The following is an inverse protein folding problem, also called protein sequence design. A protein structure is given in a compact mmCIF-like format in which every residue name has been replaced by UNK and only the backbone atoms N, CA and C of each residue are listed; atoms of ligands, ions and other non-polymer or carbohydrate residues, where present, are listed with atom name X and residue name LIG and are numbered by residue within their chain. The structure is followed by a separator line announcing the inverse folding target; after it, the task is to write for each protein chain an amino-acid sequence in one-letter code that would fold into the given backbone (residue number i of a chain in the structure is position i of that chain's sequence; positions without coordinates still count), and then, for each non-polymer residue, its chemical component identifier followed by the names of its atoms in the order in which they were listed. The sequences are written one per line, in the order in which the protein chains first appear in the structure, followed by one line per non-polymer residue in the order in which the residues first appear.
data_IF_022919772029
#
_entry.id   IF_022919772029
#
_cell.length_a   1.000
_cell.length_b   1.000
_cell.length_c   1.000
_cell.angle_alpha   90.00
_cell.angle_beta   90.00
_cell.angle_gamma   90.00
#
_symmetry.space_group_name_H-M   'P 1'
#
loop_
_entity.id
_entity.type
_entity.pdbx_description
1 polymer ?
#
# COMPACT_ATOMS: atom_id res chain seq x y z
N UNK A 1 24.70 15.49 -14.41
CA UNK A 1 23.26 14.92 -15.03
C UNK A 1 22.57 15.55 -13.92
N UNK A 2 21.47 16.36 -14.49
CA UNK A 2 20.56 17.15 -13.25
C UNK A 2 18.93 15.93 -13.41
N UNK A 3 18.97 15.49 -12.14
CA UNK A 3 17.88 14.36 -12.03
C UNK A 3 16.62 15.02 -11.85
N UNK A 4 15.24 14.68 -12.39
CA UNK A 4 14.21 15.27 -12.34
C UNK A 4 13.68 15.89 -10.74
N UNK A 5 13.65 16.25 -10.20
CA UNK A 5 13.25 16.93 -8.64
C UNK A 5 12.14 16.19 -8.10
N UNK A 6 11.11 16.16 -9.16
CA UNK A 6 9.71 15.26 -9.48
C UNK A 6 9.81 14.21 -8.68
N UNK A 7 10.91 13.75 -9.37
CA UNK A 7 11.02 11.94 -8.98
C UNK A 7 10.99 11.86 -7.19
N UNK A 8 11.48 11.99 -6.56
CA UNK A 8 11.88 12.02 -5.12
C UNK A 8 10.65 12.98 -4.40
N UNK A 9 9.37 11.87 -4.39
CA UNK A 9 7.63 11.77 -3.97
C UNK A 9 8.23 12.18 -2.49
N UNK A 10 7.06 11.86 -2.07
CA UNK A 10 7.14 12.05 -0.40
C UNK A 10 7.49 10.71 0.34
N UNK A 11 7.15 9.41 -0.08
CA UNK A 11 7.49 8.08 -0.15
C UNK A 11 8.42 7.51 -0.06
N UNK A 12 8.57 7.95 -1.62
CA UNK A 12 9.38 6.81 -2.60
C UNK A 12 9.92 7.95 -3.64
N UNK A 13 10.88 7.33 -4.59
CA UNK A 13 11.56 7.74 -5.84
C UNK A 13 10.77 7.14 -7.00
N UNK A 14 9.97 7.93 -8.03
CA UNK A 14 9.33 7.29 -8.92
C UNK A 14 9.59 8.10 -10.22
N UNK A 15 9.68 7.44 -11.33
CA UNK A 15 9.52 8.11 -12.28
C UNK A 15 9.19 7.47 -14.00
N UNK A 16 9.44 8.22 -14.83
CA UNK A 16 8.78 7.18 -16.09
C UNK A 16 10.15 6.43 -17.03
N UNK A 17 10.44 5.09 -16.75
CA UNK A 17 11.68 4.58 -17.63
C UNK A 17 11.77 4.78 -18.75
N UNK A 18 13.27 5.28 -19.33
CA UNK A 18 14.14 5.78 -20.59
C UNK A 18 13.47 7.56 -20.64
N UNK A 19 12.81 8.49 -19.78
CA UNK A 19 12.64 9.35 -19.50
C UNK A 19 13.13 9.97 -18.45
N UNK A 20 12.52 9.82 -17.20
CA UNK A 20 13.28 10.26 -16.16
C UNK A 20 14.60 8.95 -15.72
N UNK A 21 13.74 8.06 -15.64
CA UNK A 21 14.36 6.58 -14.89
C UNK A 21 14.92 6.06 -16.05
N UNK A 22 16.63 6.06 -15.98
CA UNK A 22 17.60 5.53 -16.83
C UNK A 22 18.75 4.92 -15.94
N UNK A 23 19.19 3.72 -17.07
CA UNK A 23 20.55 3.86 -16.33
C UNK A 23 21.31 4.69 -15.70
N UNK A 24 21.67 5.55 -16.46
CA UNK A 24 22.40 6.56 -15.90
C UNK A 24 21.76 7.05 -14.46
N UNK A 25 20.78 7.58 -14.60
CA UNK A 25 20.07 7.97 -13.62
C UNK A 25 19.81 7.17 -12.08
N UNK A 26 19.89 6.00 -12.56
CA UNK A 26 19.72 5.16 -11.46
C UNK A 26 21.15 4.39 -11.02
N UNK A 27 22.23 4.53 -11.75
CA UNK A 27 23.76 4.68 -10.77
C UNK A 27 24.05 5.78 -10.37
N UNK A 28 23.34 6.78 -11.01
CA UNK A 28 23.68 8.00 -9.86
C UNK A 28 22.76 8.30 -8.63
N UNK A 29 21.70 7.69 -8.88
CA UNK A 29 20.86 7.54 -7.45
C UNK A 29 21.46 6.71 -6.95
N UNK A 30 22.35 5.27 -7.07
CA UNK A 30 23.05 4.16 -6.13
C UNK A 30 24.47 4.83 -5.52
N UNK A 31 25.17 5.70 -6.86
CA UNK A 31 26.38 6.54 -5.38
C UNK A 31 25.40 7.52 -4.52
N UNK A 32 24.57 8.21 -4.98
CA UNK A 32 23.96 9.38 -3.62
C UNK A 32 23.59 8.54 -2.68
N UNK A 33 22.84 7.19 -3.12
CA UNK A 33 22.43 6.22 -1.47
C UNK A 33 23.81 6.12 -0.96
N UNK A 34 23.93 5.06 -1.54
CA UNK A 34 25.73 4.34 -0.92
C UNK A 34 26.23 5.75 -0.34
N UNK A 35 27.24 7.13 -0.51
CA UNK A 35 27.05 8.29 -0.02
C UNK A 35 26.66 8.39 1.20
N UNK A 36 25.17 8.53 1.14
CA UNK A 36 24.18 8.87 2.35
C UNK A 36 24.67 7.36 3.79
N UNK A 37 24.38 6.46 2.42
CA UNK A 37 24.31 5.82 4.19
C UNK A 37 25.82 5.64 4.62
N UNK A 38 27.43 5.44 4.15
CA UNK A 38 28.51 5.42 4.61
C UNK A 38 28.26 6.79 5.73
N UNK A 39 27.71 8.05 5.00
CA UNK A 39 27.85 8.97 6.37
C UNK A 39 27.25 8.72 7.73
N UNK A 40 26.12 7.49 7.54
CA UNK A 40 25.87 7.19 8.79
C UNK A 40 26.38 5.84 9.25
N UNK A 41 27.64 5.41 8.49
CA UNK A 41 28.47 4.13 9.35
C UNK A 41 27.61 2.94 9.00
N UNK A 42 26.43 3.06 7.88
CA UNK A 42 26.40 2.04 7.33
C UNK A 42 26.85 1.41 6.01
N UNK A 43 27.32 0.01 5.96
CA UNK A 43 28.66 -0.20 5.08
C UNK A 43 27.91 -1.45 3.89
N UNK A 44 26.66 -2.00 4.14
CA UNK A 44 25.67 -2.71 3.50
C UNK A 44 24.64 -2.46 3.03
N UNK A 45 23.99 -2.88 1.68
CA UNK A 45 22.81 -2.22 1.01
C UNK A 45 22.31 -3.95 1.09
N UNK A 46 21.12 -3.74 0.94
CA UNK A 46 19.71 -4.51 0.67
C UNK A 46 19.35 -4.11 -0.55
N UNK A 47 19.37 -4.75 -1.76
CA UNK A 47 18.69 -4.59 -3.18
C UNK A 47 17.76 -5.64 -3.29
N UNK A 48 16.38 -5.36 -3.62
CA UNK A 48 15.53 -6.52 -4.17
C UNK A 48 14.85 -5.56 -5.45
N UNK A 49 13.70 -6.29 -5.92
CA UNK A 49 12.85 -5.60 -7.34
C UNK A 49 11.91 -6.29 -7.79
N UNK A 50 10.90 -5.84 -8.09
CA UNK A 50 9.76 -6.23 -9.16
C UNK A 50 10.29 -7.13 -9.69
N UNK A 51 8.87 -7.67 -10.64
CA UNK A 51 8.87 -8.21 -12.29
C UNK A 51 9.44 -7.28 -12.94
N UNK A 52 9.18 -6.26 -13.27
CA UNK A 52 9.16 -5.03 -14.28
C UNK A 52 9.99 -5.32 -15.38
N UNK A 53 9.72 -5.13 -16.47
CA UNK A 53 10.57 -5.16 -17.42
C UNK A 53 11.89 -3.96 -17.70
N UNK A 54 11.56 -3.04 -16.96
CA UNK A 54 12.97 -2.33 -16.24
C UNK A 54 13.90 -2.39 -15.55
N UNK A 55 13.15 -3.39 -14.12
CA UNK A 55 13.88 -3.15 -13.21
C UNK A 55 15.05 -4.20 -12.57
N UNK A 56 15.32 -4.88 -13.84
CA UNK A 56 16.58 -5.57 -14.16
C UNK A 56 17.85 -4.37 -14.68
N UNK A 57 17.44 -3.88 -15.30
CA UNK A 57 18.70 -3.18 -16.16
C UNK A 57 18.52 -1.46 -15.09
N UNK A 58 17.82 -1.41 -14.72
CA UNK A 58 17.67 -0.27 -12.87
C UNK A 58 18.27 -1.10 -11.85
N UNK A 59 18.59 -2.34 -11.97
CA UNK A 59 19.44 -2.63 -10.22
C UNK A 59 20.66 -3.14 -11.53
N UNK A 60 21.24 -3.52 -12.10
CA UNK A 60 22.01 -3.66 -12.78
C UNK A 60 22.95 -2.00 -12.14
N UNK A 61 22.43 -1.14 -12.69
CA UNK A 61 23.18 0.25 -13.11
C UNK A 61 22.89 0.46 -11.08
N UNK A 62 21.89 0.37 -10.45
CA UNK A 62 21.83 0.69 -8.98
C UNK A 62 22.84 -0.13 -8.54
N UNK A 63 23.37 -1.08 -8.17
CA UNK A 63 24.36 -1.90 -7.49
C UNK A 63 25.94 -1.54 -8.09
N UNK A 64 25.81 -0.87 -9.27
CA UNK A 64 26.92 -0.56 -10.00
C UNK A 64 27.64 0.49 -9.39
N UNK A 65 26.39 1.77 -8.83
CA UNK A 65 26.17 2.94 -8.84
C UNK A 65 26.45 2.71 -7.02
N UNK A 66 26.15 1.65 -6.07
CA UNK A 66 26.53 1.39 -4.69
C UNK A 66 27.79 1.24 -4.61
N UNK A 67 28.20 -0.04 -5.00
CA UNK A 67 29.35 -0.74 -5.36
C UNK A 67 30.74 -0.02 -5.48
N UNK A 68 30.30 1.42 -6.33
CA UNK A 68 31.47 2.41 -6.27
C UNK A 68 31.87 3.31 -5.40
N UNK A 69 30.84 3.20 -4.52
CA UNK A 69 31.03 4.18 -3.42
C UNK A 69 31.47 3.23 -1.98
N UNK A 70 32.08 2.26 -2.50
CA UNK A 70 32.38 0.93 -1.44
C UNK A 70 31.60 0.15 -0.26
N UNK A 71 29.91 0.42 -0.51
CA UNK A 71 28.85 -0.14 -0.14
C UNK A 71 29.07 -1.60 -0.73
N UNK A 72 28.54 -2.79 0.37
CA UNK A 72 28.72 -4.08 -0.41
C UNK A 72 26.98 -4.02 -0.23
N UNK A 73 26.91 -4.87 -1.25
CA UNK A 73 25.66 -5.18 -1.79
C UNK A 73 24.79 -6.95 -1.40
N UNK A 74 23.92 -6.89 -0.88
CA UNK A 74 23.28 -8.18 -0.70
C UNK A 74 22.20 -8.19 -1.76
N UNK A 75 21.87 -8.36 -2.89
CA UNK A 75 20.96 -8.78 -3.77
C UNK A 75 19.77 -9.92 -3.58
N UNK A 76 18.71 -9.59 -2.96
CA UNK A 76 17.76 -10.55 -2.62
C UNK A 76 16.89 -11.17 -4.04
N UNK A 77 17.30 -10.66 -5.61
CA UNK A 77 16.52 -11.07 -6.41
C UNK A 77 15.54 -10.27 -6.52
N UNK A 78 14.24 -11.36 -7.30
CA UNK A 78 12.63 -11.00 -7.57
C UNK A 78 12.25 -11.51 -6.38
N UNK A 79 11.26 -10.01 -5.93
CA UNK A 79 10.67 -10.74 -4.83
C UNK A 79 9.50 -9.45 -4.68
N UNK A 80 8.22 -9.74 -3.99
CA UNK A 80 7.33 -8.89 -3.62
C UNK A 80 7.72 -7.86 -2.40
N UNK A 81 7.44 -6.38 -2.47
CA UNK A 81 8.35 -5.56 -1.49
C UNK A 81 8.18 -5.86 -0.35
N UNK A 82 7.04 -6.61 0.54
CA UNK A 82 6.78 -7.34 1.70
C UNK A 82 7.72 -8.29 2.25
N UNK A 83 8.41 -9.03 1.12
CA UNK A 83 8.96 -10.37 0.85
C UNK A 83 10.71 -9.86 1.12
N UNK A 84 10.70 -8.43 0.93
CA UNK A 84 11.91 -7.62 0.99
C UNK A 84 12.16 -6.82 2.12
N UNK A 85 10.63 -6.55 2.61
CA UNK A 85 10.69 -5.67 4.16
C UNK A 85 11.53 -6.94 5.08
N UNK A 86 10.89 -8.07 4.88
CA UNK A 86 11.11 -9.52 5.79
C UNK A 86 12.60 -9.70 5.46
N UNK A 87 13.16 -9.76 4.30
CA UNK A 87 14.74 -9.90 3.85
C UNK A 87 15.51 -9.03 4.67
N UNK A 88 14.97 -7.63 5.04
CA UNK A 88 15.75 -6.79 6.13
C UNK A 88 15.84 -7.18 7.73
N UNK A 89 14.59 -8.08 7.98
CA UNK A 89 14.88 -8.31 9.49
C UNK A 89 15.68 -9.69 9.25
N UNK A 90 15.30 -11.00 8.23
CA UNK A 90 16.24 -11.91 8.37
C UNK A 90 17.70 -11.96 8.10
N UNK A 91 18.29 -10.92 7.36
CA UNK A 91 18.93 -10.44 7.01
C UNK A 91 19.96 -9.34 8.09
N UNK A 92 19.12 -8.92 9.59
CA UNK A 92 19.65 -7.98 9.76
C UNK A 92 20.24 -6.65 9.18
N UNK A 93 19.63 -6.30 8.21
CA UNK A 93 20.15 -4.96 7.32
C UNK A 93 19.51 -3.98 7.80
N UNK A 94 20.61 -2.77 7.46
CA UNK A 94 20.69 -1.55 8.15
C UNK A 94 19.87 -0.39 6.76
N UNK A 95 19.97 -0.77 5.74
CA UNK A 95 19.67 0.18 4.36
C UNK A 95 19.36 -0.63 3.70
N UNK A 96 18.25 -0.32 2.47
CA UNK A 96 17.86 -1.23 1.25
C UNK A 96 17.14 -0.09 0.58
N UNK A 97 16.91 -0.56 -1.31
CA UNK A 97 16.34 -0.13 -2.22
C UNK A 97 15.44 -1.80 -2.38
N UNK A 98 13.80 -1.24 -2.42
CA UNK A 98 13.17 -2.04 -3.38
C UNK A 98 12.68 -1.25 -4.60
N UNK A 99 13.40 -2.11 -6.05
CA UNK A 99 13.29 -1.51 -7.25
C UNK A 99 11.65 -1.56 -7.23
N UNK A 100 10.80 -1.31 -7.55
CA UNK A 100 9.64 -1.19 -7.98
C UNK A 100 8.50 0.11 -8.16
N UNK A 101 7.87 0.42 -8.91
CA UNK A 101 6.59 1.16 -9.23
C UNK A 101 5.12 0.41 -8.76
N UNK A 102 5.39 -0.40 -7.56
CA UNK A 102 4.12 -0.53 -6.82
C UNK A 102 2.83 -0.85 -8.57
N UNK A 103 1.74 -0.34 -8.30
CA UNK A 103 0.75 -0.34 -9.29
C UNK A 103 0.39 1.23 -10.05
N UNK A 104 1.42 1.45 -10.69
CA UNK A 104 1.81 2.77 -11.36
C UNK A 104 1.93 1.95 -12.94
N UNK A 105 1.10 2.44 -14.31
CA UNK A 105 1.35 1.90 -15.03
C UNK A 105 2.49 1.27 -15.80
N UNK A 106 3.02 0.34 -16.56
CA UNK A 106 4.47 -0.51 -16.89
C UNK A 106 5.06 0.47 -17.14
N UNK A 107 5.42 1.39 -17.97
CA UNK A 107 5.96 2.32 -18.06
C UNK A 107 6.84 3.21 -16.68
N UNK A 108 6.05 3.15 -15.79
CA UNK A 108 6.69 3.64 -14.46
C UNK A 108 7.83 2.46 -13.59
N UNK A 109 9.11 3.14 -12.98
CA UNK A 109 9.15 2.32 -11.89
C UNK A 109 9.92 3.01 -10.79
N UNK A 110 10.69 2.67 -9.93
CA UNK A 110 10.88 3.51 -8.18
C UNK A 110 11.68 2.30 -7.98
N UNK A 111 11.73 3.20 -6.74
CA UNK A 111 12.65 3.23 -5.44
C UNK A 111 11.72 3.42 -4.25
N UNK A 112 11.68 2.10 -3.14
CA UNK A 112 11.45 1.96 -1.90
C UNK A 112 12.27 2.23 -1.09
N UNK A 113 12.65 3.29 -0.67
CA UNK A 113 14.10 3.45 0.10
C UNK A 113 13.98 3.51 1.37
N UNK A 114 14.76 2.73 2.42
CA UNK A 114 14.77 2.01 3.97
C UNK A 114 16.39 2.41 4.53
N UNK A 115 15.98 2.66 5.60
CA UNK A 115 17.55 3.07 6.53
C UNK A 115 16.74 2.48 8.08
N UNK A 116 17.61 1.75 8.45
CA UNK A 116 17.22 1.23 9.53
C UNK A 116 15.87 0.49 9.36
N UNK A 117 15.25 0.24 10.25
CA UNK A 117 13.78 -0.73 10.15
C UNK A 117 12.84 -0.06 9.52
N UNK A 118 12.46 0.61 8.76
CA UNK A 118 11.62 1.23 8.25
C UNK A 118 11.94 2.02 6.83
N UNK A 119 11.42 2.26 5.97
CA UNK A 119 11.20 3.15 4.46
C UNK A 119 11.68 4.69 5.35
N UNK A 120 12.43 5.48 4.87
CA UNK A 120 12.64 7.17 4.95
C UNK A 120 11.46 7.82 4.07
N UNK A 121 11.05 9.18 4.25
CA UNK A 121 10.11 9.61 3.88
C UNK A 121 10.49 11.50 4.16
N UNK A 122 9.92 11.84 3.32
CA UNK A 122 10.06 13.47 3.12
C UNK A 122 11.71 13.88 2.85
N UNK A 123 11.79 14.99 4.19
CA UNK A 123 13.15 15.81 3.67
C UNK A 123 14.42 14.57 3.63
N UNK A 124 13.89 13.53 4.49
CA UNK A 124 15.35 12.40 4.81
C UNK A 124 15.50 11.85 2.82
N UNK A 125 14.36 11.67 2.10
CA UNK A 125 14.46 10.99 0.85
C UNK A 125 15.08 12.46 -0.05
N UNK A 126 14.35 13.45 -0.09
CA UNK A 126 15.38 14.71 -0.55
C UNK A 126 17.23 15.04 -0.39
N UNK A 127 17.36 14.51 0.62
CA UNK A 127 19.43 14.14 1.14
C UNK A 127 19.74 13.57 0.13
N UNK A 128 18.76 12.68 -0.37
CA UNK A 128 19.36 11.59 -1.54
C UNK A 128 19.58 12.23 -2.86
N UNK A 129 18.50 13.31 -2.97
CA UNK A 129 18.58 14.33 -4.64
C UNK A 129 19.81 14.98 -3.85
N UNK A 130 20.32 15.89 -2.93
CA UNK A 130 20.64 16.78 -2.76
C UNK A 130 22.06 16.21 -3.06
N UNK A 131 22.55 15.35 -2.54
CA UNK A 131 23.82 14.49 -3.08
C UNK A 131 24.20 14.08 -4.54
N UNK A 132 22.95 13.93 -5.09
CA UNK A 132 23.15 13.15 -6.26
C UNK A 132 23.09 14.50 -7.13
N UNK A 133 22.34 15.98 -6.96
CA UNK A 133 22.78 17.17 -7.63
C UNK A 133 24.44 17.71 -7.37
N UNK A 134 24.47 17.59 -6.12
CA UNK A 134 26.05 18.11 -5.75
C UNK A 134 27.26 17.74 -6.75
N UNK A 135 26.72 15.86 -7.01
CA UNK A 135 27.98 14.90 -7.60
C UNK A 135 29.23 14.73 -6.55
N UNK A 136 28.98 14.98 -5.52
CA UNK A 136 30.06 14.51 -4.31
C UNK A 136 29.62 13.11 -4.11
N UNK A 137 30.53 12.44 -4.54
CA UNK A 137 29.82 10.59 -3.99
C UNK A 137 31.41 10.56 -3.40
N UNK A 138 31.05 9.38 -2.26
CA UNK A 138 31.62 8.38 -1.59
C UNK A 138 31.96 7.40 -3.13
N UNK A 139 33.94 7.19 -2.54
CA UNK A 139 34.49 6.17 -3.56
C UNK A 139 34.76 4.79 -2.73
N UNK A 140 34.45 3.95 -3.58
CA UNK A 140 35.41 2.73 -3.04
C UNK A 140 34.81 1.60 -4.14
N UNK A 141 35.53 0.31 -3.66
CA UNK A 141 34.94 -0.89 -4.25
C UNK A 141 34.63 -1.91 -2.91
N UNK A 142 32.94 -1.99 -3.07
CA UNK A 142 32.24 -2.85 -2.17
C UNK A 142 31.91 -4.43 -3.45
N UNK A 143 31.55 -4.98 -2.27
CA UNK A 143 31.25 -6.45 -3.25
C UNK A 143 29.53 -6.88 -3.39
N UNK A 144 29.47 -7.84 -4.24
CA UNK A 144 27.92 -7.92 -4.84
C UNK A 144 27.80 -9.71 -4.12
N UNK A 145 26.90 -9.69 -3.26
CA UNK A 145 26.55 -11.44 -2.67
C UNK A 145 24.94 -11.42 -2.72
N UNK A 146 24.20 -12.75 -2.72
CA UNK A 146 23.26 -12.87 -3.55
C UNK A 146 22.55 -13.58 -2.14
N UNK A 147 21.14 -13.68 -1.85
CA UNK A 147 20.36 -14.01 -1.12
C UNK A 147 18.57 -14.58 -1.88
N UNK A 148 18.24 -15.48 -1.33
CA UNK A 148 16.86 -15.96 -1.60
C UNK A 148 16.04 -16.61 -0.45
N UNK A 149 15.17 -15.24 0.11
CA UNK A 149 14.24 -15.25 0.95
C UNK A 149 13.11 -15.92 0.76
N UNK A 150 12.99 -16.12 -0.36
CA UNK A 150 11.39 -16.67 -0.71
C UNK A 150 10.60 -17.89 0.38
N UNK A 151 11.25 -18.90 0.32
CA UNK A 151 11.25 -20.19 1.27
C UNK A 151 10.80 -19.64 2.91
N UNK A 152 12.27 -18.78 3.08
CA UNK A 152 12.11 -18.05 4.30
C UNK A 152 10.76 -17.40 4.78
N UNK A 153 10.27 -16.37 3.89
CA UNK A 153 8.97 -15.45 3.79
C UNK A 153 7.98 -16.64 4.29
N UNK A 154 7.84 -18.09 3.20
CA UNK A 154 6.89 -18.52 2.67
C UNK A 154 6.38 -19.62 4.52
N UNK A 155 7.74 -19.86 4.84
CA UNK A 155 8.19 -20.52 6.12
C UNK A 155 7.50 -19.93 7.80
N UNK A 156 7.71 -18.52 7.13
CA UNK A 156 8.05 -17.48 8.24
C UNK A 156 6.17 -16.89 8.55
N UNK A 157 5.24 -17.19 7.41
CA UNK A 157 4.18 -17.07 7.25
C UNK A 157 3.26 -18.06 7.83
N UNK A 158 3.48 -19.45 7.46
CA UNK A 158 2.98 -20.69 7.98
C UNK A 158 3.44 -20.79 9.07
N UNK A 159 4.35 -20.01 10.10
CA UNK A 159 4.88 -20.37 11.40
C UNK A 159 3.96 -19.54 12.28
N UNK A 160 3.92 -18.25 11.61
CA UNK A 160 2.82 -17.23 12.19
C UNK A 160 1.16 -17.29 12.21
N UNK A 161 0.88 -17.66 11.58
CA UNK A 161 -0.29 -18.14 10.59
C UNK A 161 -0.99 -19.55 11.25
N UNK A 162 -1.99 -19.85 12.00
CA UNK A 162 -2.21 -21.15 11.89
C UNK A 162 -3.98 -21.22 11.35
N UNK A 163 -4.56 -21.78 10.91
CA UNK A 163 -5.68 -21.89 10.38
C UNK A 163 -6.45 -22.74 11.29
N UNK A 164 -7.81 -22.89 10.87
CA UNK A 164 -8.97 -23.77 11.56
C UNK A 164 -8.94 -24.95 10.97
N UNK A 165 -9.98 -25.89 11.71
CA UNK A 165 -10.12 -27.07 10.46
C UNK A 165 -10.81 -27.10 9.39
N UNK A 166 -11.51 -26.06 9.21
CA UNK A 166 -12.56 -26.04 7.61
C UNK A 166 -11.32 -25.35 6.84
N UNK A 167 -11.20 -26.62 5.82
CA UNK A 167 -10.63 -26.17 4.70
C UNK A 167 -11.33 -25.52 3.57
N UNK A 168 -10.74 -24.21 3.47
CA UNK A 168 -11.07 -23.19 2.65
C UNK A 168 -10.67 -23.64 1.02
N UNK A 169 -11.65 -22.78 0.19
CA UNK A 169 -11.24 -22.82 -1.64
C UNK A 169 -10.95 -21.79 -1.40
N UNK A 170 -9.55 -21.13 -2.35
CA UNK A 170 -9.82 -19.95 -2.51
C UNK A 170 -9.24 -19.25 -4.44
N UNK A 171 -10.02 -19.00 -4.69
CA UNK A 171 -9.15 -18.18 -5.91
C UNK A 171 -8.19 -16.86 -5.61
N UNK A 172 -7.31 -17.70 -5.98
CA UNK A 172 -6.09 -16.44 -6.27
C UNK A 172 -5.73 -15.72 -7.36
N UNK A 173 -5.80 -14.22 -7.25
CA UNK A 173 -5.63 -13.44 -8.39
C UNK A 173 -4.29 -12.77 -8.11
N UNK A 174 -3.23 -13.19 -9.16
CA UNK A 174 -1.51 -12.24 -9.36
C UNK A 174 -1.75 -11.10 -10.06
N UNK A 175 -2.79 -11.23 -11.24
CA UNK A 175 -2.26 -10.20 -12.37
C UNK A 175 -1.10 -9.96 -12.85
N UNK A 176 -0.49 -11.22 -13.28
CA UNK A 176 0.76 -11.45 -13.37
C UNK A 176 2.36 -11.07 -12.90
N UNK A 177 1.39 -10.02 -11.36
CA UNK A 177 2.61 -9.48 -11.06
C UNK A 177 3.63 -10.16 -10.42
N UNK A 178 4.27 -9.61 -9.52
CA UNK A 178 5.87 -10.33 -9.08
C UNK A 178 4.93 -11.52 -7.42
N UNK A 179 3.82 -10.90 -7.11
CA UNK A 179 3.16 -11.78 -6.34
C UNK A 179 2.82 -13.05 -6.74
N UNK A 180 2.60 -13.54 -8.39
CA UNK A 180 2.50 -14.76 -8.79
C UNK A 180 3.51 -15.66 -8.46
N UNK A 181 5.21 -14.92 -8.30
CA UNK A 181 6.06 -16.23 -7.88
C UNK A 181 5.81 -17.11 -6.82
N UNK A 182 4.86 -16.86 -5.88
CA UNK A 182 4.57 -17.39 -4.62
C UNK A 182 3.50 -17.68 -3.95
N UNK A 183 2.81 -16.37 -3.62
CA UNK A 183 1.71 -16.25 -3.44
C UNK A 183 0.65 -17.24 -3.19
N UNK A 184 0.39 -17.77 -3.87
CA UNK A 184 -0.32 -19.21 -4.43
C UNK A 184 0.46 -20.13 -3.48
N UNK A 185 1.47 -20.36 -3.21
CA UNK A 185 2.02 -21.60 -2.82
C UNK A 185 2.46 -21.34 -0.90
N UNK A 186 2.04 -19.62 -0.73
CA UNK A 186 1.80 -19.51 0.87
C UNK A 186 0.58 -19.97 1.29
N UNK A 187 -0.22 -19.47 0.44
CA UNK A 187 -2.20 -19.81 0.52
C UNK A 187 -1.97 -21.52 0.72
N UNK A 188 -1.58 -22.01 -0.74
CA UNK A 188 -1.52 -23.85 -0.23
C UNK A 188 -0.86 -24.43 1.45
N UNK A 189 0.20 -23.46 1.16
CA UNK A 189 1.01 -24.54 2.44
C UNK A 189 0.33 -24.10 3.80
N UNK A 190 -0.71 -22.96 3.71
CA UNK A 190 -1.04 -23.15 5.01
C UNK A 190 -2.55 -24.03 5.62
N UNK A 191 -2.89 -24.87 4.29
CA UNK A 191 -4.00 -26.02 4.45
C UNK A 191 -5.30 -25.73 3.26
N UNK A 192 -5.19 -24.70 2.36
CA UNK A 192 -6.39 -24.35 1.53
C UNK A 192 -6.31 -25.03 0.10
N UNK A 193 -7.29 -25.47 -0.37
CA UNK A 193 -7.38 -25.57 -2.15
C UNK A 193 -7.53 -24.31 -2.89
N UNK A 194 -5.77 -24.51 -3.59
CA UNK A 194 -5.79 -22.87 -4.41
C UNK A 194 -6.65 -23.12 -5.77
N UNK A 195 -7.24 -22.09 -6.38
CA UNK A 195 -7.04 -21.73 -7.85
C UNK A 195 -6.93 -20.98 -8.32
N UNK A 196 -5.88 -21.08 -8.84
CA UNK A 196 -4.37 -19.83 -9.51
C UNK A 196 -5.50 -19.00 -10.30
N UNK A 197 -5.22 -17.67 -11.00
CA UNK A 197 -5.65 -16.92 -11.90
C UNK A 197 -4.91 -16.16 -11.90
N UNK A 198 -4.15 -16.02 -13.38
CA UNK A 198 -3.32 -15.65 -13.68
C UNK A 198 -1.51 -15.18 -12.51
N UNK A 199 -1.54 -16.28 -12.05
CA UNK A 199 -0.43 -16.61 -11.17
C UNK A 199 1.01 -17.06 -11.97
N UNK A 200 1.09 -16.89 -13.37
CA UNK A 200 2.29 -16.87 -13.89
C UNK A 200 3.26 -15.25 -14.18
N UNK A 201 4.04 -15.44 -13.96
CA UNK A 201 5.17 -13.93 -13.65
C UNK A 201 5.08 -13.39 -15.03
N UNK A 202 4.55 -12.50 -15.66
CA UNK A 202 5.01 -11.82 -16.76
C UNK A 202 4.52 -10.30 -16.74
N UNK A 203 5.98 -9.26 -17.30
CA UNK A 203 5.60 -7.82 -16.82
C UNK A 203 4.86 -7.36 -17.93
N UNK A 204 4.79 -8.17 -18.89
CA UNK A 204 3.81 -7.28 -19.87
C UNK A 204 2.37 -7.25 -19.21
N UNK A 205 1.83 -7.64 -18.45
CA UNK A 205 0.37 -7.86 -17.50
C UNK A 205 -0.48 -8.01 -18.70
N UNK A 206 -0.75 -8.99 -19.57
CA UNK A 206 -1.24 -9.79 -20.40
C UNK A 206 -3.02 -9.50 -20.26
N UNK A 207 -3.22 -9.83 -19.24
CA UNK A 207 -4.65 -10.07 -18.75
C UNK A 207 -5.14 -8.66 -18.14
N UNK A 208 -5.71 -8.40 -17.13
CA UNK A 208 -5.33 -7.03 -16.51
C UNK A 208 -3.98 -6.47 -15.45
N UNK A 209 -4.60 -5.13 -15.21
CA UNK A 209 -3.41 -4.53 -14.21
C UNK A 209 -3.25 -5.28 -12.85
N UNK A 210 -2.36 -5.60 -12.84
CA UNK A 210 -2.42 -5.74 -11.03
C UNK A 210 -2.61 -4.94 -10.36
N UNK A 211 -4.02 -4.22 -10.27
CA UNK A 211 -4.91 -3.28 -9.44
C UNK A 211 -5.88 -3.18 -8.63
N UNK A 212 -6.46 -4.10 -7.73
CA UNK A 212 -7.12 -4.75 -6.93
C UNK A 212 -8.11 -3.71 -6.25
N UNK A 213 -7.74 -2.48 -6.32
CA UNK A 213 -8.71 -1.24 -5.83
C UNK A 213 -9.62 -0.81 -7.14
N UNK A 214 -9.38 -0.99 -8.56
CA UNK A 214 -10.09 -0.90 -9.57
C UNK A 214 -11.01 -2.08 -9.75
N UNK A 215 -12.57 -1.74 -10.04
CA UNK A 215 -13.43 -2.81 -10.05
C UNK A 215 -13.24 -3.71 -11.50
N UNK A 216 -12.70 -2.82 -12.03
CA UNK A 216 -12.79 -3.54 -13.32
C UNK A 216 -11.30 -5.19 -13.60
N UNK A 217 -10.69 -4.86 -12.64
CA UNK A 217 -9.65 -5.64 -12.49
C UNK A 217 -10.26 -7.11 -11.48
N UNK A 218 -11.09 -6.89 -10.81
CA UNK A 218 -11.46 -8.04 -10.35
C UNK A 218 -12.96 -8.90 -10.55
N UNK A 219 -12.86 -8.40 -11.95
CA UNK A 219 -14.32 -9.37 -12.70
C UNK A 219 -13.76 -10.43 -12.68
N UNK A 220 -12.84 -11.11 -13.58
CA UNK A 220 -12.05 -12.44 -13.55
C UNK A 220 -12.59 -13.30 -11.94
N UNK A 221 -12.06 -12.37 -11.37
CA UNK A 221 -11.94 -13.38 -9.70
C UNK A 221 -13.28 -13.16 -9.27
N UNK A 222 -14.26 -12.68 -9.42
CA UNK A 222 -15.38 -12.99 -9.33
C UNK A 222 -16.26 -13.88 -9.74
N UNK A 223 -16.07 -13.48 -11.08
CA UNK A 223 -16.90 -15.11 -11.98
C UNK A 223 -16.20 -16.23 -11.60
N UNK A 224 -14.69 -16.04 -11.76
CA UNK A 224 -14.44 -17.63 -11.00
C UNK A 224 -14.31 -18.15 -9.64
N UNK A 225 -14.67 -16.98 -8.95
CA UNK A 225 -14.95 -17.50 -7.19
C UNK A 225 -16.36 -17.89 -7.76
N UNK A 226 -17.79 -17.57 -8.31
CA UNK A 226 -19.12 -18.14 -8.40
C UNK A 226 -18.80 -19.63 -9.02
N UNK A 227 -17.96 -19.73 -10.40
CA UNK A 227 -17.33 -20.76 -11.14
C UNK A 227 -17.00 -21.93 -10.55
N UNK A 228 -16.14 -21.90 -9.64
CA UNK A 228 -15.43 -23.07 -8.31
C UNK A 228 -16.38 -22.98 -6.98
N UNK A 229 -17.54 -22.19 -7.23
CA UNK A 229 -17.84 -22.19 -5.25
C UNK A 229 -16.86 -21.66 -4.38
N UNK A 230 -15.77 -21.07 -4.65
CA UNK A 230 -15.38 -20.80 -3.97
C UNK A 230 -15.79 -20.15 -2.71
N UNK A 231 -14.80 -19.92 -1.45
CA UNK A 231 -15.36 -19.21 -0.04
C UNK A 231 -14.53 -18.15 -0.12
N UNK A 232 -13.99 -17.55 -0.84
CA UNK A 232 -13.72 -16.12 -1.31
C UNK A 232 -12.70 -16.30 -2.62
N UNK A 233 -12.11 -14.91 -2.82
CA UNK A 233 -11.33 -14.80 -3.85
C UNK A 233 -9.99 -14.06 -3.45
N UNK A 234 -9.01 -13.74 -3.83
CA UNK A 234 -7.86 -13.26 -3.18
C UNK A 234 -7.41 -12.35 -4.64
N UNK A 235 -7.17 -11.08 -4.47
CA UNK A 235 -6.42 -10.18 -5.63
C UNK A 235 -5.04 -9.62 -4.67
N UNK A 236 -3.74 -9.83 -5.67
CA UNK A 236 -2.83 -8.94 -5.17
C UNK A 236 -2.39 -7.97 -6.05
N UNK A 237 -1.82 -7.13 -5.76
CA UNK A 237 -1.06 -6.08 -6.74
C UNK A 237 0.24 -6.60 -6.95
N UNK A 238 0.69 -5.91 -8.47
CA UNK A 238 2.00 -5.84 -8.85
C UNK A 238 3.27 -5.72 -8.48
N UNK A 239 3.23 -5.18 -6.80
CA UNK A 239 4.75 -5.81 -6.00
C UNK A 239 4.10 -6.16 -4.63
N UNK A 240 2.81 -6.85 -4.25
CA UNK A 240 2.07 -7.67 -3.75
C UNK A 240 1.72 -6.83 -1.99
N UNK A 241 1.79 -5.82 -1.89
CA UNK A 241 1.59 -4.92 -0.53
C UNK A 241 0.45 -4.60 -0.34
N UNK A 242 -0.88 -4.95 -1.24
CA UNK A 242 -1.73 -4.82 -1.32
C UNK A 242 -2.76 -6.30 -1.67
N UNK A 243 -3.87 -6.21 -1.05
CA UNK A 243 -4.94 -7.02 -0.99
C UNK A 243 -6.53 -6.56 -1.63
N UNK A 244 -6.92 -7.29 -2.68
CA UNK A 244 -8.31 -7.31 -2.74
C UNK A 244 -8.95 -8.16 -2.48
N UNK A 245 -10.32 -8.17 -2.05
CA UNK A 245 -11.15 -9.68 -1.47
C UNK A 245 -12.34 -9.33 -2.43
N UNK A 246 -13.15 -10.69 -2.71
CA UNK A 246 -13.96 -10.84 -3.07
C UNK A 246 -14.88 -12.14 -2.16
N UNK A 247 -15.51 -11.74 -1.80
CA UNK A 247 -16.52 -12.91 -0.96
C UNK A 247 -17.38 -14.45 -2.05
N UNK A 248 -17.74 -15.20 -1.48
CA UNK A 248 -18.33 -16.48 -2.20
C UNK A 248 -19.66 -16.46 -2.89
N UNK A 249 -20.05 -14.72 -2.71
CA UNK A 249 -20.98 -14.40 -3.59
C UNK A 249 -20.72 -12.94 -4.69
N UNK A 250 -19.48 -12.87 -4.85
CA UNK A 250 -18.89 -11.97 -5.44
C UNK A 250 -18.88 -10.53 -5.09
N UNK A 251 -19.05 -10.53 -4.31
CA UNK A 251 -19.05 -9.10 -3.69
C UNK A 251 -17.71 -8.39 -3.26
N UNK A 252 -17.96 -7.60 -3.61
CA UNK A 252 -15.97 -6.93 -3.29
C UNK A 252 -15.88 -6.55 -1.86
N UNK A 253 -15.25 -6.75 -1.09
CA UNK A 253 -14.75 -6.55 0.28
C UNK A 253 -13.27 -5.42 0.23
N UNK A 254 -13.71 -4.01 0.67
CA UNK A 254 -12.76 -3.03 0.29
C UNK A 254 -12.09 -3.24 1.78
N UNK A 255 -11.07 -2.17 1.42
CA UNK A 255 -9.57 -2.38 2.44
C UNK A 255 -10.53 -1.93 4.18
N UNK A 256 -11.52 -1.09 4.49
CA UNK A 256 -11.94 -0.59 5.17
C UNK A 256 -12.71 -1.65 6.08
N UNK A 257 -13.09 -2.48 5.51
CA UNK A 257 -14.42 -3.70 5.57
C UNK A 257 -13.35 -4.85 6.07
N UNK A 258 -12.75 -5.08 5.39
CA UNK A 258 -11.66 -6.13 5.91
C UNK A 258 -10.82 -5.61 7.38
N UNK A 259 -10.47 -4.40 7.68
CA UNK A 259 -10.15 -4.14 8.68
C UNK A 259 -11.27 -4.22 9.83
N UNK A 260 -12.64 -4.32 9.66
CA UNK A 260 -13.48 -4.33 10.58
C UNK A 260 -12.92 -6.07 10.71
N UNK A 261 -13.06 -6.67 10.26
CA UNK A 261 -12.54 -8.37 10.48
C UNK A 261 -11.76 -8.52 10.83
N UNK A 262 -10.30 -7.63 10.70
CA UNK A 262 -9.01 -8.00 11.42
C UNK A 262 -9.33 -7.26 13.02
N UNK A 263 -10.23 -6.19 13.15
CA UNK A 263 -10.38 -5.56 14.45
C UNK A 263 -10.90 -6.39 15.47
N UNK A 264 -12.30 -7.25 14.90
CA UNK A 264 -13.14 -8.09 15.11
C UNK A 264 -11.79 -9.21 15.89
N UNK A 265 -10.89 -10.03 15.74
CA UNK A 265 -10.29 -10.55 16.23
C UNK A 265 -9.05 -9.95 16.93
N UNK A 266 -8.49 -8.05 16.46
CA UNK A 266 -7.38 -8.03 17.33
C UNK A 266 -7.89 -7.01 18.75
N UNK A 267 -9.22 -6.55 18.72
CA UNK A 267 -9.51 -6.27 19.94
C UNK A 267 -9.99 -6.66 21.24
N UNK A 268 -9.96 -8.20 20.84
CA UNK A 268 -10.39 -9.54 21.72
C UNK A 268 -8.98 -9.41 22.57
N UNK A 269 -7.76 -8.96 21.85
CA UNK A 269 -6.44 -9.89 22.81
C UNK A 269 -6.19 -8.32 23.10
N UNK A 270 -6.12 -6.90 22.16
CA UNK A 270 -5.80 -5.70 22.92
C UNK A 270 -7.04 -4.63 23.05
N UNK A 271 -7.47 -4.88 24.22
CA UNK A 271 -8.91 -4.06 24.25
C UNK A 271 -8.33 -2.47 24.66
N UNK A 272 -9.18 -1.82 24.27
CA UNK A 272 -8.68 -0.26 24.32
C UNK A 272 -7.72 0.10 23.58
N UNK A 273 -7.31 -0.79 22.79
CA UNK A 273 -6.47 0.03 21.93
C UNK A 273 -6.76 1.10 20.58
N UNK A 274 -5.79 2.08 20.47
CA UNK A 274 -5.85 2.96 19.63
C UNK A 274 -6.01 2.69 17.97
N UNK A 275 -6.55 2.72 17.12
CA UNK A 275 -7.17 2.26 15.89
C UNK A 275 -6.75 3.44 14.96
N UNK A 276 -5.68 3.20 14.02
CA UNK A 276 -5.47 4.29 13.15
C UNK A 276 -6.19 4.14 12.32
N UNK A 277 -6.89 5.17 11.84
CA UNK A 277 -7.90 5.51 10.64
C UNK A 277 -7.82 6.02 9.65
N UNK A 278 -7.49 5.84 8.52
CA UNK A 278 -7.10 6.47 7.05
C UNK A 278 -8.20 7.24 6.71
N UNK A 279 -8.08 8.68 6.45
CA UNK A 279 -9.34 9.39 6.02
C UNK A 279 -9.99 9.24 5.14
N UNK A 280 -9.68 8.40 4.39
CA UNK A 280 -10.71 7.74 3.26
C UNK A 280 -11.75 6.60 3.75
N UNK A 281 -11.27 5.98 5.01
CA UNK A 281 -12.34 4.87 5.50
C UNK A 281 -13.52 5.20 6.06
N UNK A 282 -13.90 4.15 5.38
CA UNK A 282 -15.97 4.04 5.60
C UNK A 282 -16.22 4.43 6.96
N UNK A 283 -17.26 5.17 7.03
CA UNK A 283 -17.95 5.54 9.09
C UNK A 283 -17.88 4.66 9.77
N UNK A 284 -18.22 2.92 8.62
CA UNK A 284 -18.78 1.60 9.43
C UNK A 284 -17.22 1.34 10.20
N UNK A 285 -16.55 1.70 9.61
CA UNK A 285 -15.06 1.24 10.39
C UNK A 285 -14.93 2.25 11.75
N UNK A 286 -14.87 3.28 11.91
CA UNK A 286 -15.20 4.02 13.18
C UNK A 286 -16.18 3.61 14.06
N UNK A 287 -17.15 3.55 13.60
CA UNK A 287 -18.46 2.83 14.49
C UNK A 287 -18.37 1.43 15.56
N UNK A 288 -17.67 0.73 14.21
CA UNK A 288 -17.22 -0.92 14.23
C UNK A 288 -15.86 -0.57 15.44
N UNK A 289 -14.92 0.32 15.23
CA UNK A 289 -14.03 0.23 16.43
C UNK A 289 -14.47 0.58 17.66
N UNK A 290 -15.06 1.93 17.65
CA UNK A 290 -15.93 2.03 19.13
C UNK A 290 -16.27 1.45 19.46
N UNK A 291 -17.26 0.31 19.14
CA UNK A 291 -18.53 -1.09 19.74
C UNK A 291 -17.46 -1.98 19.98
N UNK A 292 -16.13 -2.30 19.71
CA UNK A 292 -15.61 -3.25 20.04
C UNK A 292 -14.54 -2.70 21.23
N UNK A 293 -14.94 -1.17 21.56
CA UNK A 293 -14.33 -0.65 22.83
C UNK A 293 -12.94 0.21 22.10
N UNK A 294 -12.26 -0.02 20.90
CA UNK A 294 -11.03 0.79 20.91
C UNK A 294 -11.60 1.95 20.54
N UNK A 295 -10.31 3.14 20.23
CA UNK A 295 -10.52 4.02 19.84
C UNK A 295 -9.75 5.02 18.18
N UNK A 296 -10.62 5.40 17.60
CA UNK A 296 -10.68 5.37 16.20
C UNK A 296 -9.65 6.58 16.39
N UNK A 297 -8.26 7.09 15.55
CA UNK A 297 -7.22 8.25 15.15
C UNK A 297 -7.30 7.75 13.90
N UNK A 298 -7.77 9.48 13.26
CA UNK A 298 -7.53 9.60 11.95
C UNK A 298 -6.67 9.68 11.81
N UNK A 299 -5.83 9.87 10.14
CA UNK A 299 -4.35 10.05 10.34
C UNK A 299 -4.57 9.90 8.36
N UNK A 300 -3.53 10.32 8.34
CA UNK A 300 -3.25 10.67 6.89
C UNK A 300 -2.60 9.32 6.24
N UNK A 301 -3.11 9.82 4.69
CA UNK A 301 -2.88 8.60 3.56
C UNK A 301 -1.41 8.54 3.26
N UNK A 302 -0.87 7.29 3.12
CA UNK A 302 0.45 6.81 2.44
C UNK A 302 1.20 6.10 3.81
N UNK A 303 1.46 4.93 2.89
CA UNK A 303 1.68 3.86 3.71
C UNK A 303 3.41 3.63 4.62
N UNK A 304 3.85 4.82 3.94
CA UNK A 304 5.18 5.26 4.74
C UNK A 304 4.78 6.68 6.18
N UNK A 305 3.92 6.83 6.08
CA UNK A 305 3.14 7.84 6.74
C UNK A 305 2.53 6.54 8.33
N UNK A 306 1.64 6.30 7.34
CA UNK A 306 0.97 4.74 8.60
C UNK A 306 2.02 4.19 9.19
N UNK A 307 3.28 3.46 8.62
CA UNK A 307 4.30 2.91 9.35
C UNK A 307 5.01 3.54 10.41
N UNK A 308 5.47 4.98 10.17
CA UNK A 308 5.84 5.98 11.18
C UNK A 308 4.95 6.04 11.99
N UNK A 309 4.02 6.41 11.76
CA UNK A 309 2.51 6.71 13.13
C UNK A 309 2.17 5.59 13.97
N UNK A 310 2.30 4.75 13.51
CA UNK A 310 2.45 2.78 14.11
C UNK A 310 3.02 2.76 14.90
N UNK A 311 5.01 2.96 14.37
CA UNK A 311 5.94 3.01 15.71
C UNK A 311 5.85 3.94 16.73
N UNK A 312 5.19 5.51 16.23
CA UNK A 312 5.06 6.60 17.27
C UNK A 312 4.21 6.11 18.30
N UNK A 313 2.77 5.21 17.76
CA UNK A 313 1.69 5.16 18.67
C UNK A 313 1.83 3.67 19.41
N UNK A 314 2.94 3.37 19.10
CA UNK A 314 3.00 1.25 19.77
C UNK A 314 1.71 0.91 18.62
N UNK A 315 0.96 0.96 17.74
CA UNK A 315 -0.36 0.79 17.04
C UNK A 315 0.12 -0.99 16.87
N UNK A 316 -1.03 -1.64 17.22
CA UNK A 316 -1.23 -2.82 17.04
C UNK A 316 -1.24 -3.46 15.86
N UNK A 317 -2.43 -2.60 15.26
CA UNK A 317 -2.97 -2.56 13.68
C UNK A 317 -3.52 -1.44 12.60
N UNK A 318 -3.58 -1.43 11.85
CA UNK A 318 -4.29 -0.83 10.71
C UNK A 318 -3.97 -1.21 9.37
N UNK A 319 -4.81 -0.38 8.79
CA UNK A 319 -5.05 -0.81 7.19
C UNK A 319 -5.50 0.74 6.76
N UNK A 320 -5.60 0.48 5.04
CA UNK A 320 -6.09 1.53 4.33
C UNK A 320 -7.12 1.32 3.27
N UNK A 321 -7.77 2.46 2.92
CA UNK A 321 -9.00 1.75 1.93
C UNK A 321 -8.38 1.09 0.88
N UNK A 322 -7.46 1.42 -0.12
CA UNK A 322 -6.52 1.00 -0.99
C UNK A 322 -5.99 -0.74 -0.67
N UNK A 323 -5.94 -1.12 0.35
CA UNK A 323 -5.62 -2.59 0.62
C UNK A 323 -4.25 -3.05 1.72
N UNK A 324 -3.19 -1.61 1.80
CA UNK A 324 -2.61 -2.22 2.42
C UNK A 324 -3.03 -2.48 3.67
N UNK A 325 -2.29 -3.34 4.28
CA UNK A 325 -2.88 -3.82 5.92
C UNK A 325 -1.54 -4.09 6.40
N UNK A 326 -1.40 -3.20 7.96
CA UNK A 326 0.05 -3.46 8.55
C UNK A 326 -0.24 -3.94 10.20
N UNK A 327 -0.38 -5.31 10.56
CA UNK A 327 0.37 -5.94 11.54
C UNK A 327 0.99 -5.84 12.51
N UNK A 328 1.10 -5.35 13.63
CA UNK A 328 2.41 -5.18 14.64
C UNK A 328 2.02 -6.14 15.89
N UNK A 329 0.65 -6.70 15.99
CA UNK A 329 0.14 -7.84 16.88
C UNK A 329 0.86 -8.90 16.92
N UNK A 330 1.14 -9.71 15.95
CA UNK A 330 1.40 -10.98 16.03
C UNK A 330 2.90 -10.75 14.65
N UNK A 331 2.89 -9.66 14.17
CA UNK A 331 4.02 -9.57 12.97
C UNK A 331 4.63 -8.30 13.18
N UNK A 332 5.32 -7.91 12.33
CA UNK A 332 6.58 -6.77 11.85
C UNK A 332 5.95 -5.27 11.76
N UNK A 333 5.10 -5.07 11.15
CA UNK A 333 4.18 -3.43 11.28
C UNK A 333 4.37 -2.72 10.03
N UNK A 334 5.01 -3.69 9.37
CA UNK A 334 4.82 -3.78 7.61
C UNK A 334 3.96 -4.06 7.04
N UNK A 335 3.45 -3.22 5.64
CA UNK A 335 2.30 -3.61 5.09
C UNK A 335 2.50 -5.27 4.10
N UNK A 336 1.87 -5.95 3.95
CA UNK A 336 2.13 -7.02 3.61
C UNK A 336 0.78 -7.78 3.18
N UNK A 337 0.31 -8.14 1.93
CA UNK A 337 -0.73 -8.61 1.70
C UNK A 337 -0.87 -10.35 1.75
N UNK A 338 0.17 -11.20 1.59
CA UNK A 338 -0.05 -12.46 1.79
C UNK A 338 0.08 -12.51 3.44
N UNK A 339 0.84 -11.89 4.21
CA UNK A 339 -0.05 -12.02 5.48
C UNK A 339 -1.41 -11.40 5.94
N UNK A 340 -2.08 -10.40 5.53
CA UNK A 340 -3.04 -9.97 5.47
C UNK A 340 -4.12 -11.14 4.92
N UNK A 341 -3.93 -11.93 3.82
CA UNK A 341 -4.31 -13.55 3.31
C UNK A 341 -4.55 -14.04 4.06
N UNK A 342 -3.46 -14.21 4.92
CA UNK A 342 -3.58 -15.49 6.16
C UNK A 342 -4.10 -15.56 7.13
N UNK A 343 -4.34 -14.02 7.23
CA UNK A 343 -4.84 -13.98 8.26
C UNK A 343 -6.54 -13.50 8.54
N UNK A 344 -6.76 -13.08 7.06
CA UNK A 344 -8.15 -13.47 6.74
C UNK A 344 -8.36 -14.81 6.92
N UNK A 345 -8.12 -15.66 5.85
CA UNK A 345 -8.29 -16.95 5.87
C UNK A 345 -8.36 -17.79 7.49
N UNK A 346 -7.28 -17.27 8.02
CA UNK A 346 -7.48 -17.54 10.06
C UNK A 346 -8.54 -17.79 10.00
N UNK A 347 -9.05 -16.42 9.72
CA UNK A 347 -10.95 -15.58 10.83
C UNK A 347 -11.63 -16.71 9.91
N UNK A 348 -11.47 -16.76 8.57
CA UNK A 348 -12.39 -17.82 7.99
C UNK A 348 -12.89 -18.95 8.49
N UNK A 349 -11.77 -19.73 8.51
CA UNK A 349 -11.41 -20.76 8.74
C UNK A 349 -11.62 -21.81 10.17
N UNK A 350 -11.90 -20.56 11.14
CA UNK A 350 -12.38 -20.70 12.50
C UNK A 350 -13.89 -20.40 13.02
N UNK A 351 -14.44 -20.43 11.64
CA UNK A 351 -16.16 -20.47 11.53
C UNK A 351 -16.76 -21.21 10.57
N UNK A 352 -18.06 -21.60 10.70
CA UNK A 352 -18.95 -21.97 9.73
C UNK A 352 -19.64 -20.94 9.06
N UNK A 353 -19.53 -19.61 9.26
CA UNK A 353 -20.17 -18.90 8.41
C UNK A 353 -19.44 -18.71 6.91
N UNK A 354 -19.83 -17.81 6.31
CA UNK A 354 -19.44 -17.44 5.06
C UNK A 354 -18.99 -16.02 5.22
N UNK A 355 -17.83 -15.55 4.39
CA UNK A 355 -17.03 -14.14 3.99
C UNK A 355 -18.47 -12.88 4.23
N UNK A 356 -19.39 -13.12 3.65
CA UNK A 356 -20.25 -12.62 3.64
C UNK A 356 -21.42 -12.32 5.04
N UNK A 357 -21.77 -13.49 5.53
CA UNK A 357 -22.34 -13.07 6.83
C UNK A 357 -21.08 -12.53 7.75
N UNK A 358 -20.00 -12.63 7.99
CA UNK A 358 -19.30 -12.17 8.64
C UNK A 358 -19.53 -10.77 9.08
N UNK A 359 -19.94 -10.02 7.46
CA UNK A 359 -20.48 -8.58 7.76
C UNK A 359 -21.64 -8.42 7.80
N UNK A 360 -22.18 -8.99 7.86
CA UNK A 360 -23.78 -8.90 7.82
C UNK A 360 -24.51 -7.86 8.78
N UNK A 361 -23.89 -8.03 9.84
CA UNK A 361 -24.03 -6.71 10.98
C UNK A 361 -23.57 -5.70 11.01
N UNK A 362 -22.60 -5.27 9.84
CA UNK A 362 -21.74 -3.91 9.33
C UNK A 362 -22.96 -3.48 8.73
N UNK A 363 -23.05 -1.74 9.11
CA UNK A 363 -24.15 -0.77 8.20
C UNK A 363 -23.06 -0.59 6.99
N UNK A 364 -24.48 -0.65 6.21
CA UNK A 364 -23.47 -0.37 4.15
C UNK A 364 -23.86 0.98 4.04
N UNK A 365 -23.28 1.87 3.84
CA UNK A 365 -23.69 3.46 3.68
C UNK A 365 -23.35 3.66 2.50
N UNK A 366 -24.18 4.44 1.59
CA UNK A 366 -24.01 5.08 0.17
C UNK A 366 -22.84 6.18 -0.08
N UNK A 367 -22.05 5.96 -0.79
CA UNK A 367 -20.58 6.22 -1.25
C UNK A 367 -20.54 6.39 -2.43
N UNK A 368 -19.97 7.34 -2.85
CA UNK A 368 -18.94 7.39 -4.05
C UNK A 368 -17.86 6.99 -4.14
N UNK A 369 -17.34 5.89 -5.27
CA UNK A 369 -15.75 5.59 -5.33
C UNK A 369 -14.87 6.43 -4.96
N UNK A 370 -13.46 6.24 -5.24
CA UNK A 370 -12.57 7.48 -4.96
C UNK A 370 -12.61 8.07 -6.99
N UNK A 371 -13.07 9.16 -6.50
CA UNK A 371 -12.94 10.17 -7.84
C UNK A 371 -11.95 10.96 -7.68
N UNK A 372 -11.26 11.03 -8.69
CA UNK A 372 -10.39 11.57 -9.36
C UNK A 372 -10.07 12.97 -10.31
N UNK A 373 -9.87 14.11 -9.31
CA UNK A 373 -9.91 15.52 -10.24
C UNK A 373 -8.69 15.76 -10.38
N UNK A 374 -8.69 16.19 -11.71
CA UNK A 374 -7.56 16.68 -12.21
C UNK A 374 -6.92 18.17 -11.59
N UNK A 375 -5.89 18.01 -11.29
CA UNK A 375 -5.83 19.47 -10.69
C UNK A 375 -3.96 19.65 -9.81
N UNK A 376 -3.21 20.78 -10.96
CA UNK A 376 -1.75 20.80 -11.26
C UNK A 376 -1.20 21.01 -10.19
N UNK A 377 0.50 20.15 -9.69
CA UNK A 377 1.37 19.77 -9.03
C UNK A 377 1.17 21.20 -7.71
N UNK A 378 1.23 22.45 -8.80
CA UNK A 378 1.38 23.92 -8.49
C UNK A 378 0.28 24.14 -7.49
N UNK A 379 -1.45 23.98 -7.53
CA UNK A 379 -2.09 24.90 -6.77
C UNK A 379 -3.03 23.40 -5.90
N UNK A 380 -2.91 22.09 -6.19
CA UNK A 380 -3.76 21.26 -5.50
C UNK A 380 -3.73 21.33 -4.05
N UNK A 381 -2.75 22.00 -3.39
CA UNK A 381 -2.58 22.19 -2.08
C UNK A 381 -3.66 23.81 -1.42
N UNK A 382 -3.38 24.51 -2.89
CA UNK A 382 -4.16 26.04 -2.54
C UNK A 382 -5.54 25.43 -2.64
N UNK A 383 -5.76 25.04 -3.21
CA UNK A 383 -7.50 24.11 -3.79
C UNK A 383 -8.19 23.70 -2.60
N UNK A 384 -7.55 22.78 -1.79
CA UNK A 384 -7.71 22.40 -0.31
C UNK A 384 -7.47 23.19 0.68
N UNK A 385 -6.72 24.08 0.64
CA UNK A 385 -6.48 24.91 1.62
C UNK A 385 -8.21 25.80 1.88
N UNK A 386 -8.10 26.15 0.36
CA UNK A 386 -9.26 27.50 0.30
C UNK A 386 -10.65 26.24 0.74
N UNK A 387 -11.03 25.28 0.02
CA UNK A 387 -12.28 24.22 0.25
C UNK A 387 -12.22 23.96 1.83
N UNK A 388 -10.94 23.75 2.49
CA UNK A 388 -10.95 23.81 4.25
C UNK A 388 -11.44 24.95 4.86
N UNK A 389 -10.86 25.82 4.58
CA UNK A 389 -11.41 27.19 5.30
C UNK A 389 -13.09 27.54 4.96
N UNK A 390 -13.59 27.40 3.18
CA UNK A 390 -14.53 27.26 3.03
C UNK A 390 -15.73 26.86 3.78
N UNK A 391 -15.48 25.39 4.27
CA UNK A 391 -16.41 24.34 5.41
C UNK A 391 -16.11 25.28 6.35
N UNK A 392 -15.06 25.60 7.16
CA UNK A 392 -15.19 25.57 8.55
C UNK A 392 -15.53 27.29 8.69
N UNK A 393 -15.50 28.37 7.54
CA UNK A 393 -16.56 29.29 7.85
C UNK A 393 -17.71 29.59 8.07
N UNK A 394 -18.73 27.95 6.93
CA UNK A 394 -19.72 27.85 7.47
C UNK A 394 -20.18 27.05 8.31
N UNK A 395 -18.93 26.69 9.55
CA UNK A 395 -19.62 26.00 11.14
C UNK A 395 -19.35 24.63 10.54
N UNK A 396 -18.92 23.96 9.83
CA UNK A 396 -18.78 22.51 9.72
C UNK A 396 -17.59 22.24 10.84
N UNK A 397 -17.77 20.67 11.03
CA UNK A 397 -16.60 19.53 11.54
C UNK A 397 -15.96 19.58 10.76
N UNK A 398 -14.55 19.61 10.70
CA UNK A 398 -13.67 19.39 9.52
C UNK A 398 -12.63 18.15 10.38
N UNK A 399 -12.53 16.93 10.28
CA UNK A 399 -10.97 16.39 10.32
C UNK A 399 -9.63 16.71 8.82
N UNK A 400 -8.87 18.01 9.17
CA UNK A 400 -8.19 18.02 8.52
C UNK A 400 -6.64 17.39 8.70
N UNK A 401 -6.45 16.08 9.36
CA UNK A 401 -5.09 15.64 9.40
C UNK A 401 -4.39 15.39 8.06
N UNK A 402 -5.55 15.51 6.71
CA UNK A 402 -4.94 14.99 5.01
C UNK A 402 -5.97 15.45 4.16
N UNK A 403 -6.02 16.84 3.98
CA UNK A 403 -7.57 17.41 3.34
C UNK A 403 -8.04 17.94 4.36
N UNK A 404 -9.39 18.50 3.33
CA UNK A 404 -10.34 18.14 4.41
C UNK A 404 -11.83 17.10 4.36
N UNK A 405 -11.52 15.97 5.30
CA UNK A 405 -12.73 15.45 5.54
C UNK A 405 -13.76 16.57 6.52
N UNK A 406 -14.89 17.06 5.40
CA UNK A 406 -15.91 18.03 6.52
C UNK A 406 -17.11 16.60 6.77
N UNK A 407 -17.59 17.18 8.21
CA UNK A 407 -18.43 16.14 8.32
C UNK A 407 -19.74 16.64 8.94
N UNK A 408 -20.37 16.10 8.04
CA UNK A 408 -21.96 16.62 7.40
C UNK A 408 -22.77 15.82 8.43
N UNK A 409 -23.88 16.39 9.07
CA UNK A 409 -25.19 15.95 9.71
C UNK A 409 -25.68 14.25 8.81
N UNK A 410 -26.15 12.89 9.06
CA UNK A 410 -25.68 12.26 8.83
C UNK A 410 -24.60 11.44 6.86
N UNK A 411 -23.64 12.29 7.13
CA UNK A 411 -22.30 11.78 6.49
C UNK A 411 -21.51 12.50 6.40
N UNK A 412 -20.17 11.87 5.30
CA UNK A 412 -18.96 12.86 5.41
C UNK A 412 -18.43 13.06 3.82
N UNK A 413 -17.70 13.69 3.63
CA UNK A 413 -17.01 14.44 2.05
C UNK A 413 -15.46 14.64 2.45
N UNK A 414 -14.87 14.18 1.85
CA UNK A 414 -13.48 13.88 1.55
C UNK A 414 -12.75 15.15 0.32
N UNK A 415 -11.94 16.62 0.41
CA UNK A 415 -11.12 16.36 -0.51
C UNK A 415 -9.56 16.61 -0.75
N UNK A 416 -8.94 15.92 -0.81
CA UNK A 416 -7.45 15.91 -0.28
C UNK A 416 -6.57 15.82 -1.76
N UNK A 417 -5.51 16.16 -1.39
CA UNK A 417 -4.13 16.67 -2.49
C UNK A 417 -3.67 15.23 -3.15
N UNK A 418 -3.36 14.64 -3.90
CA UNK A 418 -2.43 13.55 -4.29
C UNK A 418 -1.44 13.43 -4.25
N UNK A 419 -0.35 12.80 -2.88
CA UNK A 419 0.90 12.78 -3.10
C UNK A 419 1.70 11.66 -4.16
N UNK A 420 1.17 11.40 -4.92
CA UNK A 420 1.64 10.78 -6.25
C UNK A 420 1.48 11.22 -7.59
N UNK A 421 0.28 12.47 -8.03
CA UNK A 421 -0.16 13.22 -8.67
C UNK A 421 -0.78 14.34 -8.90
N UNK A 422 -0.70 15.00 -10.00
CA UNK A 422 -1.30 16.57 -10.17
C UNK A 422 -2.90 16.23 -10.09
N UNK A 423 -3.49 15.47 -9.52
CA UNK A 423 -4.99 15.55 -9.08
C UNK A 423 -5.42 15.59 -7.18
N UNK A 424 -6.51 15.91 -7.38
CA UNK A 424 -7.45 15.59 -6.14
C UNK A 424 -8.10 14.47 -6.02
N UNK A 425 -8.18 14.07 -4.96
CA UNK A 425 -9.03 13.22 -4.83
C UNK A 425 -9.94 13.30 -3.34
N UNK A 426 -11.37 12.72 -3.99
CA UNK A 426 -12.70 12.84 -3.73
C UNK A 426 -13.22 11.75 -3.23
N UNK A 427 -14.02 11.67 -1.86
CA UNK A 427 -14.94 10.48 -1.61
C UNK A 427 -15.57 10.97 -0.83
N UNK A 428 -17.20 10.38 -0.90
CA UNK A 428 -18.41 11.11 -0.37
C UNK A 428 -19.16 9.87 0.27
N UNK A 429 -19.74 9.77 1.60
CA UNK A 429 -20.83 8.49 2.03
C UNK A 429 -21.46 9.32 2.85
N UNK A 430 -23.03 8.57 3.14
CA UNK A 430 -23.77 9.13 3.69
C UNK A 430 -24.88 7.72 4.29
N UNK A 431 -25.48 8.26 4.79
CA UNK A 431 -26.32 7.12 5.56
C UNK A 431 -27.61 6.87 4.76
N UNK A 432 -27.89 7.81 3.73
CA UNK A 432 -28.87 7.51 2.76
C UNK A 432 -28.34 8.26 1.48
N UNK A 433 -28.95 7.43 0.16
CA UNK A 433 -28.41 8.32 -0.85
C UNK A 433 -29.25 9.95 -1.07
N UNK A 434 -30.23 10.32 -0.65
CA UNK A 434 -30.30 11.54 -0.58
C UNK A 434 -29.57 12.38 -0.22
N UNK A 435 -29.06 12.12 0.91
CA UNK A 435 -27.92 12.87 2.08
C UNK A 435 -26.81 12.82 1.05
N UNK A 436 -26.22 11.68 0.61
CA UNK A 436 -24.75 11.75 -0.25
C UNK A 436 -25.22 12.25 -1.80
N UNK A 437 -26.49 12.55 -2.20
CA UNK A 437 -26.11 13.73 -3.19
C UNK A 437 -25.87 15.28 -2.90
N UNK A 438 -26.60 15.62 -1.48
CA UNK A 438 -26.39 16.54 -0.91
C UNK A 438 -25.47 16.97 -0.69
N UNK A 439 -24.47 15.92 -0.08
CA UNK A 439 -22.80 16.16 0.07
C UNK A 439 -22.66 16.54 -1.02
N UNK A 440 -22.58 15.59 -2.18
CA UNK A 440 -22.06 15.70 -3.66
C UNK A 440 -22.16 17.33 -4.02
N UNK A 441 -23.32 17.46 -3.85
CA UNK A 441 -23.29 19.00 -4.31
C UNK A 441 -22.78 20.19 -3.57
N UNK A 442 -22.57 19.98 -1.94
CA UNK A 442 -21.85 21.19 -1.42
C UNK A 442 -20.34 20.99 -1.67
N UNK A 443 -20.35 19.79 -1.52
CA UNK A 443 -18.64 19.67 -2.30
C UNK A 443 -18.50 20.30 -3.66
N UNK A 444 -19.22 19.93 -4.53
CA UNK A 444 -19.69 20.97 -5.70
C UNK A 444 -19.16 22.18 -5.99
N UNK A 445 -19.84 22.66 -5.43
CA UNK A 445 -19.90 24.15 -4.97
C UNK A 445 -18.68 24.56 -4.35
N UNK A 446 -18.16 24.01 -3.31
CA UNK A 446 -16.63 24.66 -2.82
C UNK A 446 -15.71 24.41 -4.01
N UNK A 447 -15.65 23.52 -4.65
CA UNK A 447 -14.86 22.87 -5.45
C UNK A 447 -14.38 24.21 -6.67
N UNK A 448 -16.20 24.21 -7.06
CA UNK A 448 -16.21 25.17 -8.02
C UNK A 448 -15.44 26.56 -7.74
N UNK A 449 -15.84 27.18 -6.96
CA UNK A 449 -15.17 28.26 -6.29
C UNK A 449 -13.35 28.58 -6.35
N UNK A 450 -12.59 27.31 -6.60
CA UNK A 450 -11.44 27.18 -6.68
C UNK A 450 -11.35 26.81 -8.22
N UNK A 451 -12.28 26.80 -9.41
CA UNK A 451 -11.49 26.45 -10.81
C UNK A 451 -11.80 24.89 -10.54
N UNK A 452 -12.52 24.31 -9.67
CA UNK A 452 -12.40 22.47 -10.24
C UNK A 452 -13.26 21.91 -10.63
N UNK A 453 -14.04 20.67 -11.59
CA UNK A 453 -15.19 20.57 -11.49
C UNK A 453 -15.25 18.89 -10.61
N UNK A 454 -16.40 18.85 -9.75
CA UNK A 454 -16.54 17.86 -9.38
C UNK A 454 -18.30 17.38 -10.00
N UNK A 455 -18.25 16.62 -11.07
CA UNK A 455 -19.82 16.37 -11.74
C UNK A 455 -20.19 14.93 -10.64
#
# INVERSE_FOLDING_TARGET
MRLNENMFRMYDIRGIWGEDLTEETAEVIGKAFGTYVKQKGINSVLVGRDNRISSKPIRDALIKGLTSTGCDVLDVGVLTTPAFYYSNILYNSQAGMMITASHNPPQFNGFKVMVGPSTIYGEELKKIYYIAEKGEFEKGSGEVKYAYPINSYINMIKEKVKLGDRKLKVVVDCGNGTASLFYPDVIYNLGCEVYPLYCESDPTFPNHFPDPVKEENLKDLIEEVKRVKADLGIAFDGDGDRIGVVDEKGNIIWGDMLMILYWREIMKKHPGAEAIVEVKCSQALVEEVERLGGKPVFYKTGHSLIKAKMKEMNAVFTGEMSGHMFFADEYYGFDDAAYAAARLLRILSNTDKSLSELLADVPKYPSTPEIRLECSDERKFDVVKGVTEYFREKGYNIIDVDGARVLFDGGWGLVRASNTGPELIVRCEARTSEKLEEIKKELSEALAKFGVKFE
#
